data_IF_775711911828
#
_entry.id   IF_775711911828
#
_cell.length_a   1.000
_cell.length_b   1.000
_cell.length_c   1.000
_cell.angle_alpha   90.00
_cell.angle_beta   90.00
_cell.angle_gamma   90.00
#
_symmetry.space_group_name_H-M   'P 1'
#
loop_
_entity.id
_entity.type
_entity.pdbx_description
1 polymer ?
#
# COMPACT_ATOMS: atom_id res chain seq x y z
N UNK A 1 3.22 16.90 23.04
CA UNK A 1 2.46 16.59 22.14
C UNK A 1 1.62 15.74 21.71
N UNK A 2 0.85 15.56 21.38
CA UNK A 2 0.52 14.33 20.65
C UNK A 2 -0.11 14.60 19.46
N UNK A 3 -0.21 14.33 18.22
CA UNK A 3 -1.14 14.94 17.23
C UNK A 3 -1.86 13.79 16.76
N UNK A 4 -2.52 14.16 15.61
CA UNK A 4 -3.83 13.52 14.84
C UNK A 4 -3.05 13.64 13.38
N UNK A 5 -3.37 12.43 13.38
CA UNK A 5 -3.10 12.39 11.71
C UNK A 5 -3.80 11.19 10.76
N UNK A 6 -3.85 11.65 9.56
CA UNK A 6 -5.04 11.20 8.44
C UNK A 6 -3.94 10.36 7.21
N UNK A 7 -4.03 9.23 7.08
CA UNK A 7 -2.95 8.61 6.28
C UNK A 7 -4.14 7.94 5.09
N UNK A 8 -3.55 8.43 3.89
CA UNK A 8 -4.05 7.42 2.80
C UNK A 8 -3.42 7.13 1.78
N UNK A 9 -3.22 5.88 1.93
CA UNK A 9 -2.12 5.15 0.78
C UNK A 9 -2.71 4.57 -0.42
N UNK A 10 -1.96 4.19 -1.12
CA UNK A 10 -2.42 3.22 -2.48
C UNK A 10 -1.55 1.95 -2.63
N UNK A 11 -1.67 1.40 -3.30
CA UNK A 11 -1.61 -0.18 -3.83
C UNK A 11 -0.42 0.54 -5.12
N UNK A 12 0.80 -0.31 -4.92
CA UNK A 12 1.80 0.51 -6.01
C UNK A 12 2.40 1.37 -5.41
N UNK A 13 2.34 2.98 -4.12
CA UNK A 13 2.92 3.19 -3.38
C UNK A 13 4.36 2.91 -2.40
N UNK A 14 4.90 3.42 -2.13
CA UNK A 14 6.03 3.52 -0.65
C UNK A 14 5.24 3.13 0.22
N UNK A 15 4.28 2.87 0.34
CA UNK A 15 3.51 2.30 1.41
C UNK A 15 3.89 0.99 2.49
N UNK A 16 4.68 0.27 1.98
CA UNK A 16 5.63 -0.73 2.45
C UNK A 16 6.36 -0.45 3.12
N UNK A 17 7.43 0.97 2.66
CA UNK A 17 8.01 1.55 3.76
C UNK A 17 7.68 2.21 4.55
N UNK A 18 6.31 2.72 3.93
CA UNK A 18 5.85 4.22 5.38
C UNK A 18 5.17 3.46 6.37
N UNK A 19 4.58 2.17 5.99
CA UNK A 19 3.58 1.39 7.54
C UNK A 19 4.58 1.41 8.74
N UNK A 20 5.84 1.13 8.49
CA UNK A 20 6.56 1.20 10.39
C UNK A 20 6.70 2.51 10.65
N UNK A 21 6.60 3.34 9.84
CA UNK A 21 6.97 5.20 10.57
C UNK A 21 5.36 5.34 10.93
N UNK A 22 4.21 4.91 10.56
CA UNK A 22 3.15 5.31 10.08
C UNK A 22 2.41 4.78 12.12
N UNK A 23 3.11 3.63 12.55
CA UNK A 23 2.62 2.55 13.36
C UNK A 23 3.84 3.09 14.60
N UNK A 24 4.93 3.29 14.46
CA UNK A 24 5.58 3.74 15.16
C UNK A 24 5.26 5.46 15.81
N UNK A 25 4.86 5.70 15.16
CA UNK A 25 4.18 7.25 15.49
C UNK A 25 2.40 7.06 15.93
N UNK A 26 1.67 6.00 15.82
CA UNK A 26 0.70 5.74 16.71
C UNK A 26 1.04 4.92 17.90
N UNK A 27 2.15 4.39 18.05
CA UNK A 27 3.02 3.49 19.59
C UNK A 27 3.56 4.57 20.19
N UNK A 28 3.55 6.14 19.66
CA UNK A 28 4.39 6.82 20.95
C UNK A 28 3.15 8.30 21.36
N UNK A 29 1.66 7.58 20.70
CA UNK A 29 1.13 8.31 21.38
C UNK A 29 -0.11 9.65 20.12
N UNK A 30 0.59 9.62 18.98
CA UNK A 30 -0.43 9.85 18.06
C UNK A 30 -1.99 9.44 17.83
N UNK A 31 -2.73 10.13 17.66
CA UNK A 31 -4.19 9.02 17.14
C UNK A 31 -3.93 9.08 15.48
N UNK A 32 -3.83 8.38 15.12
CA UNK A 32 -3.33 7.75 13.39
C UNK A 32 -4.34 7.06 12.55
N UNK A 33 -5.47 7.47 11.82
CA UNK A 33 -6.31 7.02 10.81
C UNK A 33 -5.85 6.96 9.60
N UNK A 34 -5.64 5.27 9.29
CA UNK A 34 -5.35 4.48 7.85
C UNK A 34 -6.20 4.72 7.21
N UNK A 35 -6.81 5.18 5.75
CA UNK A 35 -8.09 4.99 5.03
C UNK A 35 -7.31 4.32 3.84
N UNK A 36 -8.04 3.04 3.79
CA UNK A 36 -7.16 2.02 2.51
C UNK A 36 -8.72 1.77 1.53
N UNK A 37 -8.41 1.42 0.45
CA UNK A 37 -9.47 0.90 -0.61
C UNK A 37 -9.57 -0.87 0.14
N UNK A 38 -11.26 -0.55 -0.06
CA UNK A 38 -11.92 -1.85 0.27
C UNK A 38 -11.07 -3.34 -0.41
N UNK A 39 -10.53 -2.64 -1.60
CA UNK A 39 -10.02 -4.09 -2.40
C UNK A 39 -8.29 -3.95 -2.56
N UNK A 40 -8.41 -3.21 -1.49
CA UNK A 40 -6.49 -3.46 -1.17
C UNK A 40 -5.94 -4.53 -1.47
N UNK A 41 -4.50 -4.95 -1.49
CA UNK A 41 -3.57 -6.28 -1.40
C UNK A 41 -2.91 -6.68 -0.67
N UNK A 42 -2.19 -5.83 -0.30
CA UNK A 42 -1.17 -5.28 1.13
C UNK A 42 -1.41 -4.44 2.34
N UNK A 43 -2.63 -3.45 2.07
CA UNK A 43 -2.71 -2.21 3.14
C UNK A 43 -3.02 -2.97 4.28
N UNK A 44 -3.36 -4.08 4.70
CA UNK A 44 -4.33 -4.88 5.87
C UNK A 44 -3.79 -3.80 7.28
N UNK A 45 -4.40 -4.16 8.33
CA UNK A 45 -4.71 -3.58 9.95
C UNK A 45 -3.23 -3.33 10.23
N UNK A 46 -3.08 -2.47 10.90
CA UNK A 46 -2.11 -2.24 11.88
C UNK A 46 -1.88 -2.09 13.59
N UNK A 47 -1.07 -2.56 14.28
CA UNK A 47 -0.87 -2.21 15.26
C UNK A 47 -0.64 -0.63 15.65
N UNK A 48 -1.42 0.14 16.73
CA UNK A 48 -1.11 1.06 16.88
C UNK A 48 -2.07 2.13 16.14
N UNK A 49 -2.75 1.73 15.19
CA UNK A 49 -3.73 2.57 14.03
C UNK A 49 -4.92 2.61 14.40
N UNK A 50 -5.78 3.32 13.50
CA UNK A 50 -7.43 2.82 13.52
C UNK A 50 -7.57 2.98 12.02
N UNK A 51 -7.98 1.42 11.71
CA UNK A 51 -7.65 1.51 9.89
C UNK A 51 -9.17 1.66 9.58
N UNK A 52 -9.76 2.20 8.56
CA UNK A 52 -10.95 2.40 8.05
C UNK A 52 -10.70 1.87 6.25
N UNK A 53 -11.59 1.51 5.70
CA UNK A 53 -11.98 1.40 4.13
C UNK A 53 -12.85 2.47 3.38
N UNK A 54 -12.91 2.90 2.02
CA UNK A 54 -13.20 3.31 1.43
C UNK A 54 -13.92 2.33 0.09
N UNK A 55 -14.82 2.58 -0.56
CA UNK A 55 -15.60 2.10 -2.05
C UNK A 55 -14.52 2.06 -3.09
N UNK A 56 -14.34 1.75 -3.66
CA UNK A 56 -13.74 1.86 -5.09
C UNK A 56 -14.31 0.94 -6.28
N UNK A 57 -13.78 1.28 -7.21
CA UNK A 57 -14.74 0.64 -8.83
C UNK A 57 -14.10 -0.20 -9.30
N UNK A 58 -13.40 -1.09 -8.37
CA UNK A 58 -12.26 -2.10 -8.78
C UNK A 58 -12.35 -3.16 -8.25
N UNK A 59 -12.50 -4.74 -8.51
CA UNK A 59 -12.34 -6.03 -7.17
C UNK A 59 -10.87 -5.70 -7.09
N UNK A 60 -10.39 -6.91 -6.46
CA UNK A 60 -9.37 -7.37 -5.68
C UNK A 60 -8.58 -8.24 -6.44
N UNK A 61 -9.46 -8.82 -7.38
CA UNK A 61 -9.21 -9.87 -8.49
C UNK A 61 -8.73 -9.57 -9.78
N UNK A 62 -9.09 -7.95 -10.13
CA UNK A 62 -9.05 -7.30 -11.04
C UNK A 62 -7.69 -6.47 -10.61
N UNK A 63 -7.33 -5.63 -9.79
CA UNK A 63 -6.04 -5.36 -9.42
C UNK A 63 -4.86 -6.61 -9.05
N UNK A 64 -5.15 -8.13 -8.84
CA UNK A 64 -4.00 -8.91 -8.78
C UNK A 64 -3.86 -9.23 -10.40
N UNK A 65 -4.73 -9.86 -11.04
CA UNK A 65 -4.79 -9.40 -12.48
C UNK A 65 -3.77 -8.73 -13.43
N UNK A 66 -3.85 -7.09 -12.56
CA UNK A 66 -3.44 -5.83 -13.54
C UNK A 66 -2.10 -5.97 -13.41
N UNK A 67 -1.59 -6.40 -11.45
CA UNK A 67 -0.20 -6.80 -11.08
C UNK A 67 0.71 -7.80 -11.60
N UNK A 68 -0.19 -8.87 -12.31
CA UNK A 68 0.65 -10.11 -12.60
C UNK A 68 0.76 -9.73 -14.05
N UNK A 69 -0.25 -9.27 -14.67
CA UNK A 69 0.37 -9.23 -16.17
C UNK A 69 1.31 -8.00 -16.15
N UNK A 70 1.81 -6.96 -15.22
CA UNK A 70 2.59 -5.87 -15.41
C UNK A 70 3.90 -6.25 -14.96
N UNK A 71 4.08 -7.76 -13.98
CA UNK A 71 4.98 -8.50 -13.85
C UNK A 71 6.03 -9.54 -14.86
N UNK A 72 4.53 -9.79 -15.81
CA UNK A 72 4.89 -10.83 -17.14
C UNK A 72 5.63 -10.02 -17.96
N UNK A 73 4.97 -8.64 -18.26
CA UNK A 73 6.08 -7.77 -18.98
C UNK A 73 7.28 -7.82 -18.54
N UNK A 74 7.76 -7.50 -17.03
CA UNK A 74 9.09 -6.87 -16.54
C UNK A 74 10.14 -7.89 -16.85
N UNK A 75 9.68 -8.95 -16.34
CA UNK A 75 9.99 -10.67 -16.68
C UNK A 75 10.75 -10.96 -18.34
N UNK A 76 9.60 -10.25 -19.24
CA UNK A 76 9.83 -10.90 -20.22
C UNK A 76 11.02 -9.87 -21.44
N UNK A 77 11.44 -8.67 -20.61
CA UNK A 77 12.25 -7.84 -21.07
C UNK A 77 13.70 -8.78 -20.66
N UNK A 78 14.56 -8.58 -22.46
CA UNK A 78 15.52 -9.59 -22.13
C UNK A 78 16.70 -8.57 -22.11
N UNK A 79 16.94 -8.43 -21.46
CA UNK A 79 18.16 -7.75 -20.53
C UNK A 79 20.00 -8.03 -21.11
N UNK A 80 19.95 -9.05 -22.20
CA UNK A 80 21.05 -9.48 -23.00
C UNK A 80 21.25 -8.83 -24.25
N UNK A 81 20.14 -7.75 -24.63
CA UNK A 81 20.20 -7.00 -25.89
C UNK A 81 20.95 -5.66 -25.88
N UNK A 82 20.89 -4.88 -24.69
CA UNK A 82 21.29 -3.86 -24.23
C UNK A 82 22.84 -3.36 -23.48
N UNK A 83 23.57 -4.60 -24.21
CA UNK A 83 25.03 -4.56 -23.20
C UNK A 83 25.77 -4.00 -24.36
N UNK A 84 25.77 -4.27 -25.85
CA UNK A 84 26.90 -4.08 -26.89
C UNK A 84 26.81 -2.99 -26.86
#
# INVERSE_FOLDING_TARGET
EAGKLLVIPSDGSHWLGMKPVVEELGRRGNQVVVVVPEASLTMGPSEHTTTLTYPVNYTKAELEANLAGQLNTIVSIDISTDLA
#
